data_IF_759013312018
#
_entry.id   IF_759013312018
#
_cell.length_a   1.000
_cell.length_b   1.000
_cell.length_c   1.000
_cell.angle_alpha   90.00
_cell.angle_beta   90.00
_cell.angle_gamma   90.00
#
_symmetry.space_group_name_H-M   'P 1'
#
loop_
_entity.id
_entity.type
_entity.pdbx_description
1 polymer ?
#
# COMPACT_ATOMS: atom_id res chain seq x y z
N UNK A 1 -41.19 18.53 -12.31
CA UNK A 1 -41.53 18.01 -10.64
C UNK A 1 -39.99 18.22 -10.53
N UNK A 2 -40.09 19.42 -9.50
CA UNK A 2 -39.16 19.68 -8.64
C UNK A 2 -38.73 18.86 -7.74
N UNK A 3 -37.88 18.85 -6.74
CA UNK A 3 -37.31 18.32 -5.95
C UNK A 3 -35.89 18.37 -5.33
N UNK A 4 -36.09 19.90 -4.42
CA UNK A 4 -34.76 19.69 -3.84
C UNK A 4 -34.70 19.30 -2.28
N UNK A 5 -33.65 19.48 -1.31
CA UNK A 5 -32.87 18.85 -0.73
C UNK A 5 -33.38 18.20 0.15
N UNK A 6 -32.49 16.78 0.97
CA UNK A 6 -32.85 16.43 2.72
C UNK A 6 -33.33 14.83 2.60
N UNK A 7 -32.05 14.37 2.44
CA UNK A 7 -31.64 13.00 2.52
C UNK A 7 -31.00 12.79 3.94
N UNK A 8 -31.16 12.44 5.16
CA UNK A 8 -30.56 12.23 6.63
C UNK A 8 -29.64 10.94 6.09
N UNK A 9 -28.19 11.06 6.45
CA UNK A 9 -27.38 9.94 6.68
C UNK A 9 -27.97 8.93 7.48
N UNK A 10 -28.31 8.08 7.39
CA UNK A 10 -28.64 6.66 8.29
C UNK A 10 -27.69 6.36 8.45
N UNK A 11 -27.38 6.96 10.13
CA UNK A 11 -26.26 5.73 10.81
C UNK A 11 -26.65 4.65 11.96
N UNK A 12 -26.29 3.42 11.15
CA UNK A 12 -26.27 2.19 10.93
C UNK A 12 -25.42 1.57 12.64
N UNK A 13 -25.57 2.34 13.45
CA UNK A 13 -24.97 2.18 15.03
C UNK A 13 -25.99 1.57 15.82
N UNK A 14 -25.94 -0.27 15.44
CA UNK A 14 -26.73 -0.58 16.20
C UNK A 14 -25.87 -1.52 17.08
N UNK A 15 -25.71 -1.41 18.51
CA UNK A 15 -25.04 -2.31 19.25
C UNK A 15 -25.16 -3.85 18.78
N UNK A 16 -24.28 -4.30 19.28
CA UNK A 16 -24.06 -5.50 20.20
C UNK A 16 -22.99 -5.59 21.45
N UNK A 17 -23.82 -4.81 22.60
CA UNK A 17 -23.36 -5.15 24.06
C UNK A 17 -24.26 -6.24 24.36
N UNK A 18 -24.18 -7.87 24.34
CA UNK A 18 -23.91 -8.13 26.16
C UNK A 18 -22.82 -9.29 25.54
N UNK A 19 -22.61 -9.33 26.78
CA UNK A 19 -21.74 -10.56 27.55
C UNK A 19 -20.82 -11.34 27.08
N UNK A 20 -19.59 -10.78 26.76
CA UNK A 20 -18.05 -11.70 26.77
C UNK A 20 -17.33 -10.73 27.96
N UNK A 21 -17.35 -11.26 29.33
CA UNK A 21 -16.53 -10.38 30.60
C UNK A 21 -15.42 -11.83 30.10
N UNK A 22 -14.18 -11.61 29.78
CA UNK A 22 -12.78 -12.60 29.81
C UNK A 22 -12.83 -13.11 28.85
N UNK A 23 -12.16 -12.31 27.45
CA UNK A 23 -11.07 -13.38 26.86
C UNK A 23 -10.38 -11.90 26.52
N UNK A 24 -9.61 -11.43 27.27
CA UNK A 24 -8.57 -10.20 26.88
C UNK A 24 -6.92 -11.12 27.16
N UNK A 25 -7.35 -11.51 25.69
CA UNK A 25 -5.39 -11.39 25.61
C UNK A 25 -4.82 -12.36 24.78
N UNK A 26 -5.62 -12.96 24.16
CA UNK A 26 -5.55 -13.78 22.96
C UNK A 26 -5.88 -13.91 21.39
N UNK A 27 -6.09 -12.85 21.35
CA UNK A 27 -6.74 -13.18 20.16
C UNK A 27 -6.83 -11.62 19.04
N UNK A 28 -6.04 -10.83 19.52
CA UNK A 28 -6.22 -8.87 18.99
C UNK A 28 -5.19 -8.63 18.27
N UNK A 29 -3.92 -9.52 18.92
CA UNK A 29 -2.64 -9.47 18.42
C UNK A 29 -2.23 -10.03 16.92
N UNK A 30 -3.12 -11.24 16.74
CA UNK A 30 -2.99 -12.23 15.59
C UNK A 30 -3.79 -11.30 14.28
N UNK A 31 -4.53 -10.36 14.20
CA UNK A 31 -5.26 -9.86 13.20
C UNK A 31 -4.65 -8.60 12.64
N UNK A 32 -4.21 -7.45 13.20
CA UNK A 32 -3.31 -6.76 12.73
C UNK A 32 -2.14 -7.28 12.28
N UNK A 33 -1.33 -7.80 12.12
CA UNK A 33 -0.31 -8.92 11.64
C UNK A 33 -0.44 -9.09 10.10
N UNK A 34 -1.78 -9.72 10.06
CA UNK A 34 -2.17 -10.32 8.41
C UNK A 34 -2.47 -9.07 7.51
N UNK A 35 -3.62 -7.88 7.98
CA UNK A 35 -3.81 -6.87 7.43
C UNK A 35 -2.63 -6.45 7.27
N UNK A 36 -1.49 -5.88 8.02
CA UNK A 36 0.04 -5.34 8.17
C UNK A 36 0.40 -5.84 6.52
N UNK A 37 0.68 -7.22 6.79
CA UNK A 37 1.22 -7.57 5.54
C UNK A 37 0.67 -7.71 4.41
N UNK A 38 -0.65 -7.42 4.16
CA UNK A 38 -1.37 -7.27 3.16
C UNK A 38 -1.30 -5.63 2.48
N UNK A 39 -0.87 -4.88 3.31
CA UNK A 39 -1.02 -3.23 3.13
C UNK A 39 0.46 -3.13 2.97
N UNK A 40 1.32 -3.82 3.28
CA UNK A 40 2.89 -3.57 2.78
C UNK A 40 2.98 -4.17 1.74
N UNK A 41 2.75 -5.67 1.32
CA UNK A 41 2.56 -6.04 0.21
C UNK A 41 2.27 -5.58 -0.98
N UNK A 42 0.21 -4.96 -0.59
CA UNK A 42 0.36 -4.16 -1.82
C UNK A 42 1.06 -3.07 -1.91
N UNK A 43 1.65 -2.04 -1.16
CA UNK A 43 2.62 -0.81 -1.46
C UNK A 43 3.75 -0.81 -2.14
N UNK A 44 3.97 -2.22 -2.04
CA UNK A 44 5.39 -2.95 -2.71
C UNK A 44 5.11 -3.83 -3.68
N UNK A 45 4.13 -3.62 -4.22
CA UNK A 45 3.64 -4.45 -5.35
C UNK A 45 4.28 -3.35 -6.41
N UNK A 46 3.83 -2.32 -6.51
CA UNK A 46 4.67 -1.33 -7.56
C UNK A 46 5.51 -0.89 -8.10
N UNK A 47 6.47 -1.10 -6.60
CA UNK A 47 8.01 -1.12 -6.55
C UNK A 47 8.34 -2.62 -7.64
N UNK A 48 8.23 -3.58 -7.10
CA UNK A 48 8.32 -5.02 -7.70
C UNK A 48 8.28 -4.93 -9.25
N UNK A 49 7.37 -4.64 -10.05
CA UNK A 49 6.62 -4.90 -11.05
C UNK A 49 6.45 -3.45 -11.91
N UNK A 50 6.87 -2.38 -11.47
CA UNK A 50 6.22 -1.41 -12.14
C UNK A 50 7.58 -0.35 -11.88
N UNK A 51 8.49 -0.18 -10.96
CA UNK A 51 9.40 0.73 -10.67
C UNK A 51 11.25 0.45 -10.96
N UNK A 52 11.90 1.55 -11.68
CA UNK A 52 12.93 1.18 -12.40
C UNK A 52 13.84 2.57 -11.56
N UNK A 53 15.16 1.94 -11.61
CA UNK A 53 16.02 3.00 -11.17
C UNK A 53 16.11 4.21 -12.04
N UNK A 54 15.46 5.31 -11.05
CA UNK A 54 15.78 6.46 -12.17
C UNK A 54 16.78 7.20 -12.01
N UNK A 55 17.88 7.30 -11.53
CA UNK A 55 19.17 7.59 -11.05
C UNK A 55 19.84 7.63 -12.73
N UNK A 56 19.36 6.66 -13.36
CA UNK A 56 20.64 6.59 -14.81
C UNK A 56 19.35 6.91 -15.72
N UNK A 57 17.72 7.44 -15.23
CA UNK A 57 16.84 7.85 -16.83
C UNK A 57 17.12 9.07 -16.67
N UNK A 58 17.70 9.31 -18.06
CA UNK A 58 17.59 10.22 -18.92
C UNK A 58 16.77 10.09 -20.02
N UNK A 59 15.87 10.80 -20.94
CA UNK A 59 15.08 10.49 -21.56
C UNK A 59 15.10 10.16 -22.81
N UNK A 60 16.93 9.20 -23.08
CA UNK A 60 17.26 8.87 -24.21
C UNK A 60 17.40 7.31 -24.51
N UNK A 61 16.52 6.82 -24.01
CA UNK A 61 16.53 5.02 -24.40
C UNK A 61 15.15 4.86 -25.13
N UNK A 62 15.25 5.28 -26.46
CA UNK A 62 14.41 4.27 -27.35
C UNK A 62 15.06 3.16 -27.22
N UNK A 63 13.91 2.19 -27.09
CA UNK A 63 14.24 0.56 -26.87
C UNK A 63 15.40 0.55 -26.21
N UNK A 64 14.46 0.12 -24.88
CA UNK A 64 15.27 -1.61 -24.23
C UNK A 64 14.60 -2.48 -23.03
N UNK A 65 14.19 -2.83 -23.20
CA UNK A 65 13.36 -4.01 -22.48
C UNK A 65 14.34 -5.07 -21.59
N UNK A 66 15.23 -4.03 -20.66
CA UNK A 66 16.05 -5.10 -20.18
C UNK A 66 16.25 -4.68 -18.20
N UNK A 67 15.09 -3.62 -18.31
CA UNK A 67 15.41 -3.57 -16.73
C UNK A 67 15.46 -5.04 -15.41
N UNK A 68 14.62 -6.08 -16.35
CA UNK A 68 14.65 -7.31 -15.32
C UNK A 68 15.97 -8.19 -15.78
N UNK A 69 17.24 -7.85 -16.86
CA UNK A 69 18.20 -8.72 -16.89
C UNK A 69 19.63 -8.27 -16.23
N UNK A 70 19.39 -7.14 -15.48
CA UNK A 70 20.40 -6.84 -14.58
C UNK A 70 20.09 -6.31 -13.75
N UNK A 71 20.90 -6.56 -12.53
CA UNK A 71 20.77 -5.86 -11.39
C UNK A 71 20.97 -4.28 -11.23
N UNK A 72 20.28 -3.50 -10.48
CA UNK A 72 20.69 -2.39 -10.76
C UNK A 72 22.26 -2.02 -10.02
N UNK A 73 23.38 -1.16 -11.43
CA UNK A 73 24.52 -0.49 -10.91
C UNK A 73 24.69 0.94 -10.07
N UNK A 74 25.51 0.74 -9.51
CA UNK A 74 25.59 0.09 -8.49
C UNK A 74 24.53 -1.03 -7.79
N UNK A 75 25.44 -2.26 -7.14
CA UNK A 75 24.11 -3.04 -6.14
C UNK A 75 23.76 -1.61 -4.91
N UNK A 76 22.83 -2.31 -4.64
CA UNK A 76 22.76 -1.47 -3.23
C UNK A 76 23.94 -1.01 -2.45
N UNK A 77 24.33 -0.12 -2.39
CA UNK A 77 25.68 0.29 -2.08
C UNK A 77 25.26 0.57 -0.19
N UNK A 78 24.02 1.27 -0.12
CA UNK A 78 23.56 1.77 1.16
C UNK A 78 22.14 1.38 1.35
N UNK A 79 21.66 0.54 2.36
CA UNK A 79 20.33 0.38 2.72
C UNK A 79 19.98 1.76 3.64
N UNK A 80 18.24 1.86 3.09
CA UNK A 80 17.62 3.32 3.74
C UNK A 80 18.18 2.48 5.59
N UNK A 81 18.32 3.35 6.14
CA UNK A 81 19.20 3.35 7.35
C UNK A 81 17.83 3.36 8.57
N UNK A 82 17.04 3.35 8.42
CA UNK A 82 15.43 3.64 9.18
C UNK A 82 15.19 2.03 9.43
N UNK A 83 14.31 1.68 7.71
CA UNK A 83 14.30 0.51 7.51
C UNK A 83 15.43 -0.41 7.92
N UNK A 84 16.23 -0.69 7.83
CA UNK A 84 17.69 -1.53 8.37
C UNK A 84 17.52 -1.74 9.52
N UNK A 85 17.51 -0.42 10.30
CA UNK A 85 17.59 -0.73 11.94
C UNK A 85 16.02 -1.16 12.26
N UNK A 86 14.86 -0.71 12.15
CA UNK A 86 13.77 -1.79 12.32
C UNK A 86 13.93 -2.70 11.93
N UNK A 87 14.17 -2.68 10.65
CA UNK A 87 14.25 -4.78 10.28
C UNK A 87 14.97 -5.51 10.53
N UNK A 88 16.39 -5.31 11.12
CA UNK A 88 17.13 -5.99 11.33
C UNK A 88 16.94 -6.82 12.94
N UNK A 89 16.08 -6.37 13.42
CA UNK A 89 15.57 -6.95 15.02
C UNK A 89 15.01 -8.12 15.13
N UNK A 90 13.63 -7.98 14.50
CA UNK A 90 12.85 -8.92 14.39
C UNK A 90 11.88 -8.48 13.77
N UNK A 91 10.88 -9.51 12.96
CA UNK A 91 9.86 -9.37 11.71
C UNK A 91 8.39 -8.88 12.27
N UNK A 92 8.15 -9.24 13.39
CA UNK A 92 6.97 -8.22 13.38
C UNK A 92 7.67 -6.31 13.83
N UNK A 93 8.50 -6.34 14.25
CA UNK A 93 8.84 -4.74 14.79
C UNK A 93 9.15 -4.19 13.07
N UNK A 94 10.03 -4.99 12.47
CA UNK A 94 9.88 -4.36 11.10
C UNK A 94 8.78 -4.40 10.41
N UNK A 95 7.74 -5.21 10.49
CA UNK A 95 6.00 -5.20 10.14
C UNK A 95 5.55 -3.77 10.44
N UNK A 96 5.55 -4.02 12.02
CA UNK A 96 5.05 -2.96 12.12
C UNK A 96 5.17 -1.16 11.67
N UNK A 97 6.55 -1.24 11.76
CA UNK A 97 7.49 0.43 10.76
C UNK A 97 6.46 0.36 9.85
N UNK A 98 6.85 -1.00 8.65
CA UNK A 98 6.52 -0.95 7.47
C UNK A 98 4.84 -0.23 7.68
N UNK A 99 4.10 -0.77 8.37
CA UNK A 99 2.73 -0.64 8.13
C UNK A 99 2.97 1.09 8.17
N UNK A 100 3.11 1.54 9.55
CA UNK A 100 3.35 2.86 10.28
C UNK A 100 3.44 3.62 8.88
N UNK A 101 4.39 3.26 7.94
CA UNK A 101 4.89 4.58 6.99
C UNK A 101 3.61 4.28 5.84
N UNK A 102 3.30 3.20 5.37
CA UNK A 102 2.41 2.85 4.05
C UNK A 102 1.14 3.17 4.39
N UNK A 103 0.67 3.55 5.71
CA UNK A 103 -1.07 4.38 5.93
C UNK A 103 -0.81 5.48 5.99
N UNK A 104 0.93 5.82 5.96
CA UNK A 104 0.89 7.69 5.61
C UNK A 104 0.84 7.75 4.08
N UNK A 105 0.61 6.73 3.15
CA UNK A 105 0.77 6.82 1.84
C UNK A 105 -0.62 7.30 1.61
N UNK A 106 -0.80 7.73 0.08
CA UNK A 106 -1.78 8.21 -0.70
C UNK A 106 -2.33 7.26 -1.08
N UNK A 107 -1.95 6.25 -2.09
CA UNK A 107 -2.81 5.05 -2.43
C UNK A 107 -2.48 3.70 -1.39
N UNK A 108 -3.80 3.38 -0.56
CA UNK A 108 -3.38 1.95 0.59
C UNK A 108 -4.65 1.16 -0.35
N UNK A 109 -4.23 0.13 0.15
CA UNK A 109 -4.87 -1.46 0.08
C UNK A 109 -6.39 -0.91 0.06
N UNK A 110 -6.72 -0.21 0.85
CA UNK A 110 -8.76 -0.18 1.37
C UNK A 110 -9.07 0.97 0.36
N UNK A 111 -8.62 1.80 -0.37
CA UNK A 111 -9.17 2.59 -1.85
C UNK A 111 -8.94 2.23 -3.17
N UNK A 112 -8.15 0.83 -3.41
CA UNK A 112 -8.24 -0.12 -4.36
C UNK A 112 -9.15 -0.17 -5.21
N UNK A 113 -9.67 -0.20 -6.28
CA UNK A 113 -10.92 -0.59 -6.71
C UNK A 113 -11.09 -2.05 -6.96
N UNK A 114 -10.21 -2.92 -7.18
CA UNK A 114 -10.12 -4.31 -6.65
C UNK A 114 -10.78 -4.89 -5.14
N UNK A 115 -10.03 -4.22 -4.16
CA UNK A 115 -10.63 -4.12 -2.65
C UNK A 115 -11.87 -3.91 -2.33
N UNK A 116 -12.56 -2.80 -3.32
CA UNK A 116 -13.96 -1.98 -3.07
C UNK A 116 -14.69 -3.30 -3.32
N UNK A 117 -14.16 -3.87 -4.60
CA UNK A 117 -15.54 -4.78 -5.68
C UNK A 117 -15.35 -5.84 -4.97
N UNK A 118 -14.60 -6.31 -4.08
CA UNK A 118 -14.67 -7.48 -3.24
C UNK A 118 -15.10 -6.96 -2.16
N UNK A 119 -15.01 -6.07 -1.44
CA UNK A 119 -15.62 -6.14 -0.57
C UNK A 119 -17.61 -5.77 -0.49
N UNK A 120 -17.41 -4.82 -1.86
CA UNK A 120 -19.16 -4.85 -1.93
C UNK A 120 -19.48 -5.43 -2.77
N UNK A 121 -19.30 -6.65 -3.20
CA UNK A 121 -19.15 -7.50 -3.94
C UNK A 121 -20.00 -7.25 -5.92
N UNK A 122 -19.35 -6.25 -6.06
CA UNK A 122 -19.39 -5.51 -7.29
C UNK A 122 -19.19 -6.09 -8.56
N UNK A 123 -20.34 -6.42 -9.29
CA UNK A 123 -19.85 -6.88 -10.66
C UNK A 123 -19.67 -5.62 -11.95
N UNK A 124 -18.93 -5.97 -13.09
CA UNK A 124 -18.86 -4.94 -14.06
C UNK A 124 -20.26 -4.78 -15.06
N UNK A 125 -21.52 -5.22 -14.60
CA UNK A 125 -22.54 -5.42 -15.28
C UNK A 125 -23.52 -4.57 -14.97
N UNK A 126 -23.44 -4.80 -13.41
CA UNK A 126 -24.59 -4.27 -12.72
C UNK A 126 -23.85 -3.00 -12.42
N UNK A 127 -22.61 -2.29 -11.66
CA UNK A 127 -21.94 -1.37 -11.48
C UNK A 127 -20.95 -0.92 -11.79
N UNK A 128 -20.83 -0.72 -13.12
CA UNK A 128 -20.13 -0.26 -13.85
C UNK A 128 -19.70 1.40 -13.70
N UNK A 129 -20.90 2.24 -13.46
CA UNK A 129 -21.06 3.29 -13.25
C UNK A 129 -19.97 3.96 -11.63
N UNK A 130 -20.13 2.88 -10.46
CA UNK A 130 -19.42 2.83 -9.32
C UNK A 130 -18.36 2.61 -9.85
N UNK A 131 -18.08 1.63 -10.26
CA UNK A 131 -16.42 1.18 -10.68
C UNK A 131 -15.41 1.90 -11.41
N UNK A 132 -16.36 2.70 -12.43
CA UNK A 132 -15.76 3.71 -13.18
C UNK A 132 -15.21 5.08 -12.13
N UNK A 133 -16.03 5.39 -11.44
CA UNK A 133 -15.92 6.44 -10.13
C UNK A 133 -14.50 6.29 -9.11
N UNK A 134 -14.76 4.69 -8.33
CA UNK A 134 -13.67 4.78 -7.74
C UNK A 134 -12.34 4.22 -8.37
N UNK A 135 -12.50 3.74 -9.35
CA UNK A 135 -11.50 3.69 -10.32
C UNK A 135 -10.38 5.15 -10.41
N UNK A 136 -11.01 6.16 -11.05
CA UNK A 136 -10.83 7.38 -11.30
C UNK A 136 -10.27 7.73 -9.76
N UNK A 137 -10.32 7.13 -9.08
CA UNK A 137 -10.03 7.84 -7.65
C UNK A 137 -8.92 6.97 -7.03
N UNK A 138 -8.63 5.48 -7.28
CA UNK A 138 -7.47 4.66 -7.23
C UNK A 138 -6.32 5.91 -8.34
N UNK A 139 -6.66 6.00 -9.18
CA UNK A 139 -5.54 6.67 -10.51
C UNK A 139 -5.38 7.71 -9.98
N UNK A 140 -6.11 8.56 -9.27
CA UNK A 140 -5.59 9.95 -8.77
C UNK A 140 -4.46 9.95 -7.32
N UNK A 141 -5.16 9.23 -6.62
CA UNK A 141 -4.37 8.71 -5.58
C UNK A 141 -3.02 8.18 -5.82
N UNK A 142 -2.71 7.15 -7.16
CA UNK A 142 -1.76 6.73 -7.29
C UNK A 142 -1.00 8.10 -8.29
N UNK A 143 -1.57 8.77 -8.73
CA UNK A 143 -0.97 10.18 -9.81
C UNK A 143 0.00 10.97 -8.39
N UNK A 144 -0.85 11.19 -7.14
CA UNK A 144 -0.17 12.23 -6.02
C UNK A 144 0.60 11.12 -5.11
N UNK A 145 0.62 9.62 -5.48
CA UNK A 145 2.11 9.02 -4.68
C UNK A 145 3.30 8.90 -5.47
N UNK A 146 3.01 9.38 -6.68
CA UNK A 146 3.89 9.75 -7.43
C UNK A 146 4.68 10.77 -7.60
N UNK A 147 3.87 11.67 -7.63
CA UNK A 147 4.09 13.41 -8.33
C UNK A 147 4.93 13.89 -6.33
N UNK A 148 4.12 13.43 -5.43
CA UNK A 148 4.14 14.13 -3.81
C UNK A 148 4.33 12.72 -3.17
N UNK A 149 5.75 11.79 -3.26
CA UNK A 149 5.66 10.75 -2.42
C UNK A 149 5.64 10.97 -0.96
N UNK A 150 4.43 11.42 -0.39
CA UNK A 150 4.32 11.00 1.62
C UNK A 150 4.36 10.21 1.69
N UNK A 151 4.94 9.44 2.88
CA UNK A 151 5.71 10.89 3.63
C UNK A 151 7.34 10.99 3.27
N UNK A 152 7.62 10.34 2.11
CA UNK A 152 9.34 10.47 2.19
C UNK A 152 9.47 11.92 1.30
N UNK A 153 10.97 12.05 1.71
CA UNK A 153 11.37 13.41 1.46
C UNK A 153 11.70 13.31 0.04
N UNK A 154 11.58 12.33 -0.56
CA UNK A 154 11.40 12.74 -2.08
C UNK A 154 11.36 11.35 -3.59
N UNK A 155 11.20 11.29 -4.31
CA UNK A 155 11.43 10.15 -4.81
C UNK A 155 12.76 9.32 -4.93
N UNK A 156 14.13 9.61 -4.67
CA UNK A 156 15.17 8.66 -4.26
C UNK A 156 14.91 8.01 -2.62
N UNK A 157 14.34 9.40 -1.98
CA UNK A 157 13.90 8.11 -0.33
C UNK A 157 13.07 7.06 -0.41
N UNK A 158 12.19 7.54 -1.33
CA UNK A 158 10.96 6.42 -0.95
C UNK A 158 11.27 5.13 -2.08
N UNK A 159 12.20 5.45 -3.16
CA UNK A 159 12.89 4.49 -3.75
C UNK A 159 13.84 3.74 -2.52
N UNK A 160 14.55 4.26 -2.03
CA UNK A 160 15.68 3.57 -1.65
C UNK A 160 14.85 2.56 -0.16
N UNK A 161 13.77 3.44 0.25
CA UNK A 161 12.82 2.61 1.48
C UNK A 161 12.58 1.29 0.88
N UNK A 162 11.92 1.36 -0.37
CA UNK A 162 10.89 0.21 -1.00
C UNK A 162 12.09 -0.43 -1.30
N UNK A 163 13.09 -0.38 -1.74
CA UNK A 163 14.03 -1.64 -2.45
C UNK A 163 14.83 -1.93 -0.62
N UNK A 164 14.74 -1.26 0.15
CA UNK A 164 15.56 -2.18 1.65
C UNK A 164 14.41 -2.96 2.58
N UNK A 165 13.01 -2.11 1.99
CA UNK A 165 11.81 -2.56 2.73
C UNK A 165 11.55 -4.04 2.02
N UNK A 166 11.66 -4.45 1.02
CA UNK A 166 11.32 -5.46 0.29
C UNK A 166 12.25 -7.13 0.34
N UNK A 167 13.59 -6.65 0.44
CA UNK A 167 15.16 -6.79 0.68
C UNK A 167 14.67 -7.58 2.03
N UNK A 168 14.13 -6.97 3.14
CA UNK A 168 13.74 -7.64 4.27
C UNK A 168 12.67 -8.44 3.75
N UNK A 169 11.81 -7.94 3.72
CA UNK A 169 10.23 -9.30 3.37
C UNK A 169 10.53 -10.38 3.02
N UNK A 170 11.93 -10.14 1.75
CA UNK A 170 11.88 -11.59 1.14
C UNK A 170 13.23 -12.30 1.85
N UNK A 171 13.45 -11.60 2.88
CA UNK A 171 14.17 -12.08 3.56
C UNK A 171 13.86 -12.91 4.53
N UNK A 172 13.07 -12.86 5.40
CA UNK A 172 12.12 -13.53 6.36
C UNK A 172 11.21 -14.74 5.82
N UNK A 173 11.00 -14.38 4.15
CA UNK A 173 10.15 -15.49 3.66
C UNK A 173 10.88 -16.97 3.50
N UNK A 174 12.88 -16.43 3.47
CA UNK A 174 13.69 -17.53 3.03
C UNK A 174 13.86 -18.62 4.40
#
# INVERSE_FOLDING_TARGET
LTFLPGGEFVDDNIFYSDGIENIAGVGVEENWADEAVLDVAFYLRLHKFNDFDRRFYTEKYENNSYFHAQFPVPPLITFHWEVYEKCSQDFLICLKYLQDVVVETHLQRISSTDYIMRQMNWTVEKHGGDIRMVNDECLRLKTLDWTKPEPFRGPLDRFRWRVTASYFMCWYTM
#
